data_IF_366838450816
#
_entry.id   IF_366838450816
#
_cell.length_a   1.000
_cell.length_b   1.000
_cell.length_c   1.000
_cell.angle_alpha   90.00
_cell.angle_beta   90.00
_cell.angle_gamma   90.00
#
_symmetry.space_group_name_H-M   'P 1'
#
loop_
_entity.id
_entity.type
_entity.pdbx_description
1 polymer ?
#
# COMPACT_ATOMS: atom_id res chain seq x y z
N UNK A 1 -51.77 -42.69 15.70
CA UNK A 1 -50.76 -42.07 14.08
C UNK A 1 -50.89 -40.46 14.34
N UNK A 2 -49.85 -40.37 14.94
CA UNK A 2 -49.59 -38.49 14.79
C UNK A 2 -48.40 -38.43 13.64
N UNK A 3 -48.88 -38.09 12.51
CA UNK A 3 -48.11 -37.71 11.56
C UNK A 3 -47.33 -36.36 12.04
N UNK A 4 -45.73 -36.97 11.94
CA UNK A 4 -44.68 -35.87 12.20
C UNK A 4 -44.74 -35.37 10.73
N UNK A 5 -44.60 -33.94 11.35
CA UNK A 5 -44.58 -32.77 10.17
C UNK A 5 -42.84 -32.79 9.53
N UNK A 6 -42.92 -33.14 7.87
CA UNK A 6 -41.74 -33.39 7.01
C UNK A 6 -40.79 -32.22 7.62
N UNK A 7 -39.51 -32.41 8.19
CA UNK A 7 -38.68 -30.95 8.37
C UNK A 7 -37.94 -30.10 7.16
N UNK A 8 -38.84 -30.99 6.09
CA UNK A 8 -37.42 -29.97 4.70
C UNK A 8 -38.27 -28.61 4.22
N UNK A 9 -39.66 -28.36 4.38
CA UNK A 9 -39.95 -27.64 3.99
C UNK A 9 -39.27 -26.37 4.60
N UNK A 10 -38.62 -25.64 4.69
CA UNK A 10 -37.93 -24.55 4.74
C UNK A 10 -39.14 -23.27 4.15
N UNK A 11 -40.10 -22.96 4.82
CA UNK A 11 -41.10 -21.48 4.53
C UNK A 11 -40.17 -20.33 4.87
N UNK A 12 -39.67 -19.90 3.29
CA UNK A 12 -38.75 -18.22 2.86
C UNK A 12 -39.41 -17.88 4.41
N UNK A 13 -38.52 -16.54 5.10
CA UNK A 13 -38.95 -15.82 5.69
C UNK A 13 -39.77 -14.77 4.15
N UNK A 14 -40.65 -13.93 4.63
CA UNK A 14 -41.61 -13.12 3.35
C UNK A 14 -40.56 -12.02 3.16
N UNK A 15 -39.74 -11.44 4.07
CA UNK A 15 -37.99 -10.78 3.60
C UNK A 15 -37.10 -11.29 2.93
N UNK A 16 -37.28 -12.86 2.73
CA UNK A 16 -36.37 -13.48 2.11
C UNK A 16 -36.45 -13.52 0.27
N UNK A 17 -37.74 -12.74 0.12
CA UNK A 17 -37.70 -13.16 -1.60
C UNK A 17 -36.86 -12.05 -2.10
N UNK A 18 -36.06 -13.20 -3.26
CA UNK A 18 -34.94 -12.86 -4.09
C UNK A 18 -35.93 -11.97 -4.99
N UNK A 19 -35.46 -11.02 -5.07
CA UNK A 19 -36.11 -10.31 -6.37
C UNK A 19 -35.97 -10.52 -7.66
N UNK A 20 -37.57 -11.09 -8.08
CA UNK A 20 -37.33 -11.63 -9.48
C UNK A 20 -37.22 -10.80 -10.30
N UNK A 21 -36.46 -10.88 -11.29
CA UNK A 21 -36.30 -9.73 -12.55
C UNK A 21 -37.27 -9.20 -13.18
N UNK A 22 -38.37 -10.06 -12.65
CA UNK A 22 -39.91 -9.63 -13.14
C UNK A 22 -40.69 -8.47 -11.94
N UNK A 23 -40.00 -8.83 -10.77
CA UNK A 23 -39.98 -7.92 -10.03
C UNK A 23 -39.62 -6.23 -9.41
N UNK A 24 -38.27 -6.06 -10.46
CA UNK A 24 -37.51 -5.44 -10.28
C UNK A 24 -38.79 -3.82 -10.34
N UNK A 25 -38.49 -2.86 -9.40
CA UNK A 25 -38.70 -1.84 -9.54
C UNK A 25 -38.96 -0.99 -10.85
N UNK A 26 -40.20 -0.27 -11.28
CA UNK A 26 -40.18 -0.03 -12.70
C UNK A 26 -39.27 0.87 -13.06
N UNK A 27 -38.63 0.44 -14.59
CA UNK A 27 -37.18 1.32 -14.44
C UNK A 27 -37.50 3.16 -14.59
N UNK A 28 -38.27 3.42 -14.37
CA UNK A 28 -38.70 5.17 -13.71
C UNK A 28 -37.75 5.24 -12.71
N UNK A 29 -37.41 4.59 -11.64
CA UNK A 29 -36.44 5.21 -10.55
C UNK A 29 -35.41 5.20 -10.71
N UNK A 30 -35.05 4.20 -12.06
CA UNK A 30 -33.17 4.18 -11.57
C UNK A 30 -32.79 5.52 -12.97
N UNK A 31 -33.73 5.75 -13.68
CA UNK A 31 -33.85 6.78 -14.60
C UNK A 31 -34.05 8.70 -14.32
N UNK A 32 -34.21 8.84 -12.95
CA UNK A 32 -34.42 9.76 -11.95
C UNK A 32 -33.18 10.26 -10.81
N UNK A 33 -32.36 8.94 -10.58
CA UNK A 33 -31.28 9.13 -9.82
C UNK A 33 -29.90 9.47 -10.53
N UNK A 34 -29.79 9.93 -11.69
CA UNK A 34 -28.66 10.42 -12.64
C UNK A 34 -29.23 11.32 -13.86
N UNK A 35 -29.36 12.04 -13.06
CA UNK A 35 -29.98 13.59 -14.00
C UNK A 35 -28.43 13.97 -15.25
N UNK A 36 -27.56 13.26 -15.50
CA UNK A 36 -26.64 12.59 -16.57
C UNK A 36 -27.67 12.27 -17.81
N UNK A 37 -29.04 12.63 -17.84
CA UNK A 37 -30.04 11.80 -18.99
C UNK A 37 -30.25 13.49 -19.54
N UNK A 38 -30.34 14.51 -19.26
CA UNK A 38 -30.58 15.29 -19.91
C UNK A 38 -29.49 15.91 -20.93
N UNK A 39 -29.54 14.75 -21.80
CA UNK A 39 -29.84 15.06 -23.19
C UNK A 39 -31.04 15.44 -23.63
N UNK A 40 -31.35 16.59 -24.53
CA UNK A 40 -32.33 17.02 -24.75
C UNK A 40 -32.84 16.06 -25.81
N UNK A 41 -33.98 15.47 -25.84
CA UNK A 41 -34.54 14.49 -26.91
C UNK A 41 -34.64 15.42 -28.29
N UNK A 42 -34.21 15.64 -29.08
CA UNK A 42 -34.48 16.55 -30.46
C UNK A 42 -36.38 16.03 -31.02
N UNK A 43 -36.80 16.88 -30.64
CA UNK A 43 -38.10 16.69 -31.32
C UNK A 43 -38.30 17.27 -32.57
N UNK A 44 -38.47 16.46 -33.32
CA UNK A 44 -38.71 16.49 -34.90
C UNK A 44 -39.71 17.42 -34.83
N UNK A 45 -40.48 17.60 -34.47
CA UNK A 45 -41.66 17.69 -34.58
C UNK A 45 -41.93 19.40 -34.68
N UNK A 46 -41.26 19.79 -33.89
CA UNK A 46 -41.00 21.45 -33.71
C UNK A 46 -40.43 22.22 -34.71
N UNK A 47 -39.31 21.43 -36.14
CA UNK A 47 -38.67 22.30 -36.72
C UNK A 47 -39.61 22.68 -38.12
N UNK A 48 -41.21 23.13 -37.59
CA UNK A 48 -41.46 24.48 -38.82
C UNK A 48 -41.43 25.39 -38.74
N UNK A 49 -40.24 25.85 -38.60
CA UNK A 49 -39.74 26.96 -39.57
C UNK A 49 -38.15 26.73 -40.26
N UNK A 50 -38.91 27.17 -41.30
CA UNK A 50 -37.58 26.79 -42.83
C UNK A 50 -36.30 27.77 -42.78
N UNK A 51 -35.18 27.60 -41.99
CA UNK A 51 -34.33 27.97 -42.30
C UNK A 51 -33.45 26.87 -43.20
N UNK A 52 -33.14 27.36 -44.19
CA UNK A 52 -32.31 26.12 -44.60
C UNK A 52 -30.86 26.29 -43.90
N UNK A 53 -30.02 25.21 -43.48
CA UNK A 53 -28.59 25.17 -43.77
C UNK A 53 -27.96 26.23 -42.18
N UNK A 54 -28.96 26.20 -41.42
CA UNK A 54 -28.55 26.72 -39.65
C UNK A 54 -27.80 25.14 -38.92
N UNK A 55 -26.78 24.24 -39.73
CA UNK A 55 -26.12 23.14 -39.22
C UNK A 55 -25.07 23.56 -38.05
N UNK A 56 -24.86 24.68 -37.58
CA UNK A 56 -24.18 25.37 -36.86
C UNK A 56 -24.34 26.31 -36.08
N UNK A 57 -25.53 26.04 -35.13
CA UNK A 57 -25.59 27.15 -33.89
C UNK A 57 -24.37 27.16 -33.29
N UNK A 58 -23.50 28.15 -33.33
CA UNK A 58 -22.56 28.72 -32.81
C UNK A 58 -22.80 27.76 -30.88
N UNK A 59 -21.98 27.58 -30.65
CA UNK A 59 -22.60 26.24 -28.91
C UNK A 59 -22.70 27.37 -28.03
N UNK A 60 -23.79 27.54 -27.69
CA UNK A 60 -24.46 28.52 -26.46
C UNK A 60 -22.50 28.29 -25.72
N UNK A 61 -22.06 29.26 -25.60
CA UNK A 61 -21.28 29.63 -24.34
C UNK A 61 -21.71 28.94 -23.11
N UNK A 62 -20.43 28.04 -22.75
CA UNK A 62 -21.45 27.22 -21.49
C UNK A 62 -21.11 28.54 -20.62
N UNK A 63 -21.68 28.66 -19.60
CA UNK A 63 -21.46 29.53 -18.65
C UNK A 63 -20.65 29.73 -17.67
N UNK A 64 -19.86 30.77 -18.20
CA UNK A 64 -18.29 30.75 -17.20
C UNK A 64 -18.23 31.17 -15.98
N UNK A 65 -18.21 30.36 -15.48
CA UNK A 65 -18.04 30.41 -14.05
C UNK A 65 -16.85 31.63 -13.71
N UNK A 66 -16.78 32.37 -13.24
CA UNK A 66 -15.83 33.42 -13.27
C UNK A 66 -15.01 33.19 -11.93
N UNK A 67 -13.96 33.04 -11.69
CA UNK A 67 -13.13 32.87 -10.50
C UNK A 67 -12.97 34.28 -9.65
N UNK A 68 -14.16 34.31 -8.87
CA UNK A 68 -13.90 35.54 -7.61
C UNK A 68 -14.72 36.62 -8.06
N UNK A 69 -15.53 36.63 -8.85
CA UNK A 69 -17.03 37.28 -8.83
C UNK A 69 -17.69 38.04 -7.43
N UNK A 70 -18.13 38.51 -6.50
CA UNK A 70 -18.97 38.67 -5.42
C UNK A 70 -20.09 38.39 -6.26
N UNK A 71 -21.11 37.32 -5.99
CA UNK A 71 -22.66 37.35 -6.09
C UNK A 71 -23.22 37.69 -5.07
N UNK A 72 -23.77 38.56 -6.00
CA UNK A 72 -25.45 39.15 -5.10
C UNK A 72 -26.21 38.01 -5.23
N UNK A 73 -26.82 38.08 -4.13
CA UNK A 73 -27.80 36.85 -3.39
C UNK A 73 -29.31 36.75 -4.79
N UNK A 74 -29.36 35.80 -5.41
CA UNK A 74 -30.69 36.42 -6.48
C UNK A 74 -31.71 35.54 -5.68
N UNK A 75 -32.93 35.74 -5.70
CA UNK A 75 -34.43 34.95 -4.86
C UNK A 75 -34.39 33.47 -4.85
N UNK A 76 -33.35 32.61 -5.60
CA UNK A 76 -33.53 31.39 -5.94
C UNK A 76 -31.88 31.13 -5.83
N UNK A 77 -31.05 31.38 -4.97
CA UNK A 77 -29.90 30.59 -4.31
C UNK A 77 -29.68 29.50 -3.88
N UNK A 78 -30.00 28.52 -4.39
CA UNK A 78 -29.14 27.29 -3.91
C UNK A 78 -27.30 27.78 -4.18
N UNK A 79 -26.44 28.00 -3.15
CA UNK A 79 -25.58 28.59 -3.30
C UNK A 79 -25.13 26.90 -3.51
N UNK A 80 -23.98 27.14 -4.26
CA UNK A 80 -23.34 25.98 -4.48
C UNK A 80 -22.70 25.46 -3.25
N UNK A 81 -23.11 24.88 -2.93
CA UNK A 81 -22.17 24.20 -1.47
C UNK A 81 -20.59 23.91 -2.05
N UNK A 82 -20.04 25.10 -1.91
CA UNK A 82 -18.23 25.00 -1.71
C UNK A 82 -18.05 24.14 -0.55
N UNK A 83 -17.75 22.41 -0.91
CA UNK A 83 -17.27 21.64 -0.10
C UNK A 83 -15.62 21.87 -0.03
N UNK A 84 -15.83 23.14 0.84
CA UNK A 84 -14.59 23.25 1.43
C UNK A 84 -13.54 22.39 0.91
N UNK A 85 -12.66 21.84 0.43
CA UNK A 85 -11.45 21.29 0.21
C UNK A 85 -10.88 20.95 1.67
N UNK A 86 -10.71 22.05 2.58
CA UNK A 86 -10.60 21.25 3.37
C UNK A 86 -11.28 20.57 4.31
N UNK A 87 -12.55 20.23 4.48
CA UNK A 87 -13.93 18.95 4.71
C UNK A 87 -13.48 17.77 4.29
N UNK A 88 -12.85 17.71 2.49
CA UNK A 88 -12.96 17.02 1.69
C UNK A 88 -11.59 15.98 2.07
N UNK A 89 -10.71 16.67 2.53
CA UNK A 89 -9.49 16.22 3.39
C UNK A 89 -9.41 16.38 4.45
N UNK A 90 -10.36 16.75 5.24
CA UNK A 90 -10.53 16.04 6.27
C UNK A 90 -11.42 14.86 6.37
N UNK A 91 -12.57 14.91 5.70
CA UNK A 91 -13.06 13.31 5.68
C UNK A 91 -12.61 12.59 4.83
N UNK A 92 -11.51 12.47 4.29
CA UNK A 92 -10.54 11.82 3.37
C UNK A 92 -9.77 11.25 4.80
N UNK A 93 -8.81 12.32 5.79
CA UNK A 93 -8.44 11.62 6.79
C UNK A 93 -9.28 10.69 8.08
N UNK A 94 -9.93 11.02 8.12
CA UNK A 94 -10.79 10.42 9.06
C UNK A 94 -11.02 8.86 8.69
N UNK A 95 -11.25 8.76 7.62
CA UNK A 95 -11.51 7.07 6.56
C UNK A 95 -9.97 6.66 7.13
N UNK A 96 -9.05 6.80 7.52
CA UNK A 96 -7.76 6.69 7.39
C UNK A 96 -7.37 6.07 9.23
N UNK A 97 -7.96 6.49 9.86
CA UNK A 97 -7.39 6.31 11.35
C UNK A 97 -6.98 5.03 12.05
N UNK A 98 -7.50 4.04 11.40
CA UNK A 98 -7.42 2.41 11.95
C UNK A 98 -6.00 1.91 11.10
N UNK A 99 -6.01 2.34 9.79
CA UNK A 99 -4.54 1.86 8.93
C UNK A 99 -3.49 2.67 8.97
N UNK A 100 -3.79 3.77 9.63
CA UNK A 100 -2.69 4.58 10.02
C UNK A 100 -1.65 4.12 11.67
N UNK A 101 -3.02 3.48 12.50
CA UNK A 101 -2.39 2.60 13.61
C UNK A 101 -2.06 1.74 13.72
N UNK A 102 -2.37 0.68 12.23
CA UNK A 102 -1.86 -0.50 11.85
C UNK A 102 -0.36 -0.10 11.22
N UNK A 103 -0.40 0.66 10.39
CA UNK A 103 1.07 0.63 10.02
C UNK A 103 2.07 1.31 11.04
N UNK A 104 1.67 2.31 12.29
CA UNK A 104 2.13 2.45 13.55
C UNK A 104 2.98 0.90 14.02
N UNK A 105 2.15 0.00 14.23
CA UNK A 105 2.22 -1.18 14.87
C UNK A 105 3.09 -1.74 14.18
N UNK A 106 2.84 -2.20 12.80
CA UNK A 106 4.01 -2.58 11.46
C UNK A 106 5.54 -2.04 11.88
N UNK A 107 5.40 -1.00 12.16
CA UNK A 107 6.76 -0.09 12.13
C UNK A 107 7.88 -0.47 13.11
N UNK A 108 6.28 -0.32 14.61
CA UNK A 108 7.15 -0.27 15.64
C UNK A 108 7.68 -1.87 16.05
N UNK A 109 6.69 -2.68 15.75
CA UNK A 109 7.23 -4.21 16.00
C UNK A 109 8.66 -4.79 14.94
N UNK A 110 8.52 -4.22 13.51
CA UNK A 110 10.04 -4.50 12.42
C UNK A 110 11.16 -3.83 13.23
N UNK A 111 10.90 -2.34 13.71
CA UNK A 111 11.89 -1.62 13.95
C UNK A 111 12.45 -2.22 15.22
N UNK A 112 11.40 -2.36 16.41
CA UNK A 112 12.08 -2.95 17.28
C UNK A 112 13.03 -4.51 17.35
N UNK A 113 12.51 -5.68 16.37
CA UNK A 113 12.72 -6.80 15.80
C UNK A 113 14.26 -6.49 15.49
N UNK A 114 14.11 -5.11 14.21
CA UNK A 114 15.81 -4.80 13.57
C UNK A 114 16.79 -4.03 14.61
N UNK A 115 16.18 -3.78 15.70
CA UNK A 115 17.16 -3.12 16.95
C UNK A 115 17.92 -4.20 17.59
N UNK A 116 16.66 -5.37 17.83
CA UNK A 116 17.37 -6.38 18.58
C UNK A 116 18.27 -7.41 17.84
N UNK A 117 17.78 -7.59 17.15
CA UNK A 117 19.17 -8.23 16.19
C UNK A 117 19.97 -7.64 16.36
N UNK A 118 20.23 -6.39 15.82
CA UNK A 118 21.12 -5.68 15.40
C UNK A 118 22.14 -5.48 16.86
N UNK A 119 21.48 -5.66 17.96
CA UNK A 119 22.09 -5.77 19.14
C UNK A 119 22.86 -6.82 19.64
N UNK A 120 22.15 -7.82 19.02
CA UNK A 120 22.70 -9.32 19.34
C UNK A 120 24.06 -9.46 18.74
N UNK A 121 23.94 -8.80 17.19
CA UNK A 121 25.33 -9.30 16.57
C UNK A 121 26.41 -7.84 17.22
N UNK A 122 26.05 -6.64 17.80
CA UNK A 122 27.01 -5.99 18.43
C UNK A 122 27.82 -6.45 19.46
N UNK A 123 26.55 -6.61 20.38
CA UNK A 123 26.99 -6.89 21.60
C UNK A 123 27.00 -8.24 22.29
N UNK A 124 26.34 -9.34 21.69
CA UNK A 124 26.00 -10.65 22.00
C UNK A 124 24.94 -10.90 22.81
N UNK A 125 24.40 -9.24 22.80
CA UNK A 125 22.64 -9.34 23.75
C UNK A 125 21.76 -11.02 23.67
N UNK A 126 21.28 -11.57 24.76
CA UNK A 126 20.52 -12.83 24.89
C UNK A 126 20.66 -13.71 23.57
N UNK A 127 22.22 -13.91 23.91
CA UNK A 127 23.01 -15.71 23.29
C UNK A 127 23.48 -15.19 21.85
N UNK A 128 23.01 -13.92 21.48
CA UNK A 128 23.63 -13.55 20.00
C UNK A 128 24.90 -13.93 19.99
N UNK A 129 25.23 -14.01 18.21
CA UNK A 129 27.33 -13.66 18.19
C UNK A 129 27.96 -12.87 18.66
N UNK A 130 27.70 -11.69 18.90
CA UNK A 130 28.30 -10.63 19.25
C UNK A 130 29.09 -9.91 17.84
N UNK A 131 30.25 -9.10 18.11
CA UNK A 131 30.88 -8.85 16.63
C UNK A 131 31.46 -10.05 15.89
N UNK A 132 32.39 -10.31 16.30
CA UNK A 132 33.25 -11.64 16.46
C UNK A 132 33.01 -12.97 15.70
N UNK A 133 31.47 -13.10 16.24
CA UNK A 133 31.02 -14.74 15.69
C UNK A 133 30.25 -14.18 14.71
N UNK A 134 29.88 -13.09 14.97
CA UNK A 134 29.03 -12.07 13.15
C UNK A 134 29.68 -12.06 11.81
N UNK A 135 31.11 -11.39 12.04
CA UNK A 135 32.61 -11.76 11.69
C UNK A 135 32.49 -12.92 10.86
N UNK A 136 32.79 -13.99 11.44
CA UNK A 136 33.05 -15.47 11.67
C UNK A 136 31.63 -16.04 10.60
N UNK A 137 31.27 -15.67 10.86
CA UNK A 137 29.82 -15.83 9.90
C UNK A 137 29.70 -15.92 8.80
N UNK A 138 30.12 -14.11 8.42
CA UNK A 138 30.45 -13.30 6.85
C UNK A 138 31.26 -14.26 6.40
N UNK A 139 32.31 -14.62 7.26
CA UNK A 139 33.81 -15.16 6.39
C UNK A 139 33.12 -16.38 6.35
N UNK A 140 32.37 -17.37 6.91
CA UNK A 140 32.14 -18.76 6.99
C UNK A 140 31.15 -18.87 5.61
N UNK A 141 30.67 -17.76 5.26
CA UNK A 141 29.42 -17.83 3.97
C UNK A 141 30.56 -17.15 2.67
N UNK A 142 31.59 -16.76 2.73
CA UNK A 142 32.53 -16.53 2.32
C UNK A 142 32.10 -14.67 1.55
N UNK A 143 31.38 -14.26 2.40
CA UNK A 143 31.92 -12.95 1.95
C UNK A 143 33.46 -11.96 2.25
N UNK A 144 33.54 -11.67 1.26
CA UNK A 144 34.88 -10.53 1.45
C UNK A 144 34.63 -9.17 2.13
N UNK A 145 35.46 -9.19 2.88
CA UNK A 145 35.91 -7.54 4.22
C UNK A 145 34.89 -7.84 5.26
N UNK A 146 34.63 -9.17 5.05
CA UNK A 146 33.46 -9.40 6.37
C UNK A 146 34.01 -8.72 7.98
N UNK A 147 35.51 -8.25 7.89
CA UNK A 147 35.54 -7.36 8.97
C UNK A 147 34.83 -5.74 8.74
N UNK A 148 34.83 -5.07 7.95
CA UNK A 148 34.29 -4.01 7.34
C UNK A 148 32.45 -4.63 7.23
N UNK A 149 31.93 -5.33 6.60
CA UNK A 149 31.33 -5.74 6.58
C UNK A 149 30.18 -6.25 7.77
N UNK A 150 30.58 -6.14 8.95
CA UNK A 150 29.95 -6.63 10.17
C UNK A 150 29.31 -5.62 10.98
N UNK A 151 30.14 -4.51 10.81
CA UNK A 151 30.31 -2.78 11.59
C UNK A 151 29.31 -2.38 10.69
N UNK A 152 28.78 -2.65 9.17
CA UNK A 152 27.98 -1.73 8.25
C UNK A 152 26.94 -2.15 8.22
N UNK A 153 26.12 -3.71 8.93
CA UNK A 153 25.34 -4.74 8.36
C UNK A 153 24.83 -4.28 10.26
N UNK A 154 25.91 -4.35 11.08
CA UNK A 154 25.48 -4.58 12.60
C UNK A 154 24.47 -2.81 12.64
N UNK A 155 25.15 -1.58 11.78
CA UNK A 155 25.01 -0.48 12.84
C UNK A 155 24.35 0.03 11.58
N UNK A 156 23.89 -0.36 9.82
CA UNK A 156 22.80 -0.12 9.18
C UNK A 156 21.80 -0.76 9.77
N UNK A 157 21.77 -1.77 10.13
CA UNK A 157 20.44 -2.88 10.80
C UNK A 157 19.88 -1.73 11.82
N UNK A 158 20.66 -1.65 12.64
CA UNK A 158 20.50 -0.54 13.90
C UNK A 158 19.46 1.09 13.54
N UNK A 159 20.31 1.56 12.70
CA UNK A 159 19.63 2.58 12.30
C UNK A 159 18.72 2.82 11.31
N UNK A 160 18.48 1.28 10.53
CA UNK A 160 17.32 1.19 9.83
C UNK A 160 15.91 1.21 10.57
N UNK A 161 16.09 -0.19 11.82
CA UNK A 161 15.16 0.20 13.47
C UNK A 161 14.83 1.13 13.59
N UNK A 162 15.74 1.67 14.42
CA UNK A 162 15.75 3.21 14.81
C UNK A 162 14.76 4.02 14.08
N UNK A 163 15.13 4.42 12.74
CA UNK A 163 14.50 5.38 11.80
C UNK A 163 13.21 5.06 11.42
N UNK A 164 12.57 3.49 11.43
CA UNK A 164 11.22 2.91 11.57
C UNK A 164 10.45 3.18 12.31
N UNK A 165 11.04 3.18 13.84
CA UNK A 165 10.08 3.26 15.23
C UNK A 165 9.80 4.71 15.26
N UNK A 166 10.74 6.02 14.79
CA UNK A 166 10.40 6.92 14.43
C UNK A 166 9.65 7.46 13.63
N UNK A 167 9.44 6.53 12.19
CA UNK A 167 8.79 7.23 10.97
C UNK A 167 9.37 8.26 10.56
N UNK A 168 10.86 8.11 10.42
CA UNK A 168 11.61 9.21 10.02
C UNK A 168 12.28 8.10 8.99
N UNK A 169 12.54 8.94 7.03
CA UNK A 169 12.95 8.89 6.26
C UNK A 169 12.28 7.30 5.93
N UNK A 170 11.24 6.93 5.91
CA UNK A 170 10.91 5.56 6.40
C UNK A 170 10.87 4.77 5.51
N UNK A 171 10.69 4.88 3.55
CA UNK A 171 10.96 4.64 2.52
C UNK A 171 12.25 3.95 2.74
N UNK A 172 13.54 4.87 2.86
CA UNK A 172 14.77 4.57 2.93
C UNK A 172 15.22 3.25 3.81
N UNK A 173 14.77 3.92 5.35
CA UNK A 173 14.86 2.86 5.91
C UNK A 173 14.65 1.78 5.90
N UNK A 174 13.63 1.76 5.51
CA UNK A 174 12.34 0.23 4.87
C UNK A 174 13.44 -0.63 3.85
N UNK A 175 13.81 0.38 2.49
CA UNK A 175 15.10 -0.12 1.55
C UNK A 175 15.93 -0.64 2.57
N UNK A 176 16.88 0.08 3.17
CA UNK A 176 18.31 -0.80 3.47
C UNK A 176 17.78 -2.06 4.31
N UNK A 177 16.73 -1.85 5.30
CA UNK A 177 16.45 -3.51 5.86
C UNK A 177 16.53 -4.39 4.97
N UNK A 178 15.26 -3.88 4.01
CA UNK A 178 14.98 -4.77 2.87
C UNK A 178 16.09 -5.41 2.55
N UNK A 179 17.52 -4.39 2.02
CA UNK A 179 18.56 -5.22 1.37
C UNK A 179 19.09 -5.92 2.30
N UNK A 180 19.34 -5.71 3.32
CA UNK A 180 20.01 -6.41 4.25
C UNK A 180 19.03 -8.05 4.46
N UNK A 181 17.49 -8.02 4.41
CA UNK A 181 17.22 -9.07 4.28
C UNK A 181 16.79 -10.16 3.68
N UNK A 182 17.27 -9.28 1.86
CA UNK A 182 17.24 -9.92 0.53
C UNK A 182 18.56 -11.20 0.68
N UNK A 183 19.87 -9.89 1.11
CA UNK A 183 21.42 -11.07 1.07
C UNK A 183 21.29 -11.31 2.26
N UNK A 184 20.47 -11.78 3.28
CA UNK A 184 20.53 -12.56 4.18
C UNK A 184 19.90 -13.96 3.89
N UNK A 185 18.65 -13.63 2.94
CA UNK A 185 17.89 -15.32 2.55
C UNK A 185 19.29 -15.44 1.08
N UNK A 186 19.42 -14.70 0.09
CA UNK A 186 20.54 -15.56 -0.65
C UNK A 186 21.71 -16.29 -0.22
N UNK A 187 22.13 -15.63 0.92
CA UNK A 187 23.73 -16.05 1.68
C UNK A 187 22.84 -17.90 1.99
N UNK A 188 21.80 -18.07 2.68
CA UNK A 188 21.05 -19.15 3.38
C UNK A 188 20.73 -20.31 1.56
N UNK A 189 20.28 -19.23 1.24
CA UNK A 189 19.50 -19.95 -0.04
C UNK A 189 21.14 -20.92 -1.04
N UNK A 190 21.95 -19.83 -0.84
CA UNK A 190 23.30 -20.84 -1.30
C UNK A 190 23.78 -21.62 -0.30
N UNK A 191 23.78 -21.61 0.78
CA UNK A 191 24.11 -22.67 1.16
C UNK A 191 23.30 -23.91 1.68
N UNK A 192 22.14 -23.86 1.17
CA UNK A 192 21.68 -25.17 1.09
C UNK A 192 21.24 -25.72 0.24
N UNK A 193 22.08 -27.53 0.62
CA UNK A 193 21.95 -28.61 -0.41
C UNK A 193 20.98 -28.27 -1.55
N UNK A 194 21.45 -28.68 -2.83
CA UNK A 194 20.84 -28.72 -4.22
C UNK A 194 19.23 -29.70 -3.88
N UNK A 195 19.55 -30.73 -3.20
CA UNK A 195 18.45 -31.80 -3.29
C UNK A 195 17.63 -31.13 -1.91
N UNK A 196 17.38 -30.79 -1.09
CA UNK A 196 16.49 -30.06 -0.12
C UNK A 196 16.48 -28.76 0.14
N UNK A 197 16.44 -28.08 -1.24
CA UNK A 197 16.31 -26.52 -1.29
C UNK A 197 14.80 -26.16 -0.81
N UNK A 198 14.04 -26.21 -1.28
CA UNK A 198 12.76 -25.96 -1.13
C UNK A 198 11.71 -26.79 -0.06
N UNK A 199 12.62 -28.01 0.42
CA UNK A 199 12.09 -28.24 1.87
C UNK A 199 12.42 -28.00 3.25
N UNK A 200 14.21 -27.42 2.71
CA UNK A 200 14.76 -26.77 4.07
C UNK A 200 14.26 -25.80 3.98
N UNK A 201 13.90 -25.09 2.78
CA UNK A 201 13.28 -23.67 3.29
C UNK A 201 12.15 -23.28 4.08
N UNK A 202 11.34 -24.71 3.90
CA UNK A 202 9.70 -24.58 4.59
C UNK A 202 10.00 -25.23 5.73
N UNK A 203 10.92 -26.21 6.10
CA UNK A 203 11.09 -26.82 7.49
C UNK A 203 12.05 -26.05 8.65
N UNK A 204 13.08 -25.14 7.97
CA UNK A 204 14.04 -25.19 8.53
C UNK A 204 13.99 -23.34 9.20
N UNK A 205 12.64 -23.10 9.14
CA UNK A 205 11.99 -21.87 9.44
C UNK A 205 12.62 -20.66 9.02
N UNK A 206 12.96 -20.78 7.75
CA UNK A 206 13.56 -19.47 7.01
C UNK A 206 11.75 -19.08 6.25
N UNK A 207 10.84 -19.09 6.62
CA UNK A 207 9.39 -19.14 6.43
C UNK A 207 9.30 -17.35 6.79
N UNK A 208 9.71 -17.30 8.10
CA UNK A 208 9.62 -15.79 8.85
C UNK A 208 10.30 -14.91 8.06
N UNK A 209 11.67 -15.22 7.22
CA UNK A 209 11.87 -14.04 6.78
C UNK A 209 11.67 -13.50 5.60
N UNK A 210 10.76 -14.39 4.46
CA UNK A 210 10.07 -13.66 3.92
C UNK A 210 9.00 -13.47 4.17
N UNK A 211 8.12 -13.66 5.06
CA UNK A 211 7.03 -12.69 5.89
C UNK A 211 7.53 -11.61 5.86
N UNK A 212 8.70 -11.02 6.61
CA UNK A 212 9.30 -9.93 6.87
C UNK A 212 10.02 -9.06 5.82
N UNK A 213 10.42 -9.78 4.95
CA UNK A 213 10.97 -8.85 3.45
C UNK A 213 9.12 -8.34 2.66
N UNK A 214 8.03 -9.48 2.80
CA UNK A 214 6.55 -9.10 2.64
C UNK A 214 6.54 -7.69 3.38
N UNK A 215 6.47 -7.88 4.85
CA UNK A 215 5.91 -6.61 5.66
C UNK A 215 6.56 -5.39 5.36
N UNK A 216 8.27 -5.79 5.25
CA UNK A 216 8.88 -3.99 5.20
C UNK A 216 8.68 -3.50 3.42
N UNK A 217 8.61 -4.46 2.68
CA UNK A 217 8.36 -3.82 1.08
C UNK A 217 6.77 -3.46 1.40
N UNK A 218 5.93 -3.87 1.85
CA UNK A 218 4.30 -3.62 2.41
C UNK A 218 4.87 -1.52 2.75
N UNK A 219 6.00 -1.66 4.05
CA UNK A 219 5.61 -0.45 4.62
C UNK A 219 6.87 0.40 3.72
N UNK A 220 7.38 -0.09 2.60
CA UNK A 220 8.38 1.03 1.54
C UNK A 220 7.02 1.59 1.12
N UNK A 221 6.01 0.99 0.36
CA UNK A 221 5.36 0.84 -0.27
C UNK A 221 3.92 2.08 0.13
N UNK A 222 3.43 1.51 1.71
CA UNK A 222 2.47 2.66 2.13
C UNK A 222 3.14 3.56 2.68
N UNK A 223 4.27 3.30 2.92
CA UNK A 223 4.83 5.31 3.46
C UNK A 223 5.58 5.14 5.03
N UNK A 224 5.24 6.36 5.59
CA UNK A 224 5.12 6.56 7.06
C UNK A 224 3.95 6.39 7.92
N UNK A 225 2.73 6.76 6.98
CA UNK A 225 1.56 7.24 7.58
C UNK A 225 1.62 8.53 8.55
N UNK A 226 0.46 8.67 9.65
CA UNK A 226 0.32 9.46 10.15
C UNK A 226 0.85 10.06 11.46
N UNK A 227 1.14 8.92 12.19
CA UNK A 227 2.48 8.76 13.48
C UNK A 227 3.50 8.47 13.29
N UNK A 228 3.86 9.08 12.07
CA UNK A 228 5.36 9.10 12.06
C UNK A 228 5.46 10.50 11.22
N UNK A 229 6.96 10.67 11.94
CA UNK A 229 7.95 11.99 11.84
C UNK A 229 7.95 12.92 10.93
N UNK A 230 7.80 11.97 9.98
CA UNK A 230 7.90 12.09 7.99
C UNK A 230 6.39 12.61 7.67
N UNK A 231 5.08 12.61 8.97
CA UNK A 231 3.76 12.59 8.05
C UNK A 231 3.61 13.99 7.70
N UNK A 232 4.19 15.20 7.79
CA UNK A 232 3.64 16.50 7.58
C UNK A 232 4.44 16.55 6.28
N UNK A 233 5.59 15.87 6.09
CA UNK A 233 6.38 16.12 4.69
C UNK A 233 5.65 16.29 3.49
N UNK A 234 6.05 16.72 2.13
CA UNK A 234 5.34 17.12 1.11
C UNK A 234 5.47 15.64 -0.11
N UNK A 235 6.74 15.20 0.01
CA UNK A 235 7.51 13.73 0.06
C UNK A 235 6.54 12.25 0.56
N UNK A 236 6.15 12.52 1.67
CA UNK A 236 5.26 11.47 2.13
C UNK A 236 3.86 11.32 1.82
N UNK A 237 3.59 12.51 1.11
CA UNK A 237 1.91 12.50 0.45
C UNK A 237 1.40 12.14 -0.15
N UNK A 238 2.62 11.76 -1.37
CA UNK A 238 2.33 11.00 -2.47
C UNK A 238 3.22 9.75 -2.98
N UNK A 239 3.66 8.94 -2.43
CA UNK A 239 5.31 7.76 -2.24
C UNK A 239 4.70 7.14 -3.52
N UNK A 240 4.27 6.92 -3.98
CA UNK A 240 4.44 5.91 -5.45
C UNK A 240 5.81 6.04 -6.33
N UNK A 241 6.08 6.78 -6.72
CA UNK A 241 7.14 6.88 -7.33
C UNK A 241 8.48 6.44 -6.11
N UNK A 242 8.63 7.65 -5.37
CA UNK A 242 9.96 7.47 -4.42
C UNK A 242 9.51 6.12 -3.82
N UNK A 243 8.62 5.78 -3.62
CA UNK A 243 8.61 4.32 -3.11
C UNK A 243 8.84 3.03 -3.56
N UNK A 244 8.53 3.01 -4.77
CA UNK A 244 8.38 2.10 -5.79
C UNK A 244 9.98 1.74 -6.08
N UNK A 245 10.71 3.29 -6.27
CA UNK A 245 12.41 3.30 -6.58
C UNK A 245 12.94 2.86 -5.30
N UNK A 246 12.36 3.29 -4.25
CA UNK A 246 13.16 2.68 -2.87
C UNK A 246 13.09 0.78 -2.55
N UNK A 247 12.15 -0.03 -3.25
CA UNK A 247 11.52 -0.90 -2.95
C UNK A 247 12.80 -1.40 -3.82
N UNK A 248 12.90 -0.63 -5.55
CA UNK A 248 13.94 -1.42 -6.58
C UNK A 248 15.07 -1.43 -5.88
N UNK A 249 15.25 -0.33 -5.11
CA UNK A 249 16.65 -0.19 -4.35
C UNK A 249 16.64 -1.24 -3.33
N UNK A 250 15.86 -1.30 -2.67
CA UNK A 250 16.57 -2.12 -1.54
C UNK A 250 16.73 -3.76 -2.04
N UNK A 251 15.98 -4.37 -3.19
CA UNK A 251 15.90 -5.38 -3.72
C UNK A 251 17.09 -5.58 -4.55
N UNK A 252 17.67 -4.81 -5.13
CA UNK A 252 18.51 -4.42 -6.37
C UNK A 252 20.02 -4.16 -5.17
N UNK A 253 19.98 -3.71 -4.10
CA UNK A 253 20.80 -3.40 -3.25
C UNK A 253 21.06 -4.52 -2.36
N UNK A 254 19.87 -5.41 -2.36
CA UNK A 254 20.47 -6.81 -1.38
C UNK A 254 21.02 -7.34 -2.47
N UNK A 255 20.72 -7.76 -3.69
CA UNK A 255 21.34 -8.61 -4.79
C UNK A 255 22.99 -7.78 -4.90
N UNK A 256 22.94 -6.65 -5.09
CA UNK A 256 24.14 -5.71 -5.79
C UNK A 256 25.47 -5.94 -4.30
N UNK A 257 24.85 -6.58 -3.28
CA UNK A 257 25.76 -6.47 -1.73
C UNK A 257 26.04 -8.30 -2.04
N UNK A 258 25.24 -9.05 -2.54
CA UNK A 258 25.58 -10.47 -2.39
C UNK A 258 26.97 -10.35 -3.54
N UNK A 259 26.01 -9.82 -4.97
CA UNK A 259 27.51 -10.44 -6.14
C UNK A 259 28.26 -9.91 -6.11
N UNK A 260 28.47 -8.56 -5.23
CA UNK A 260 29.79 -7.87 -5.26
C UNK A 260 30.46 -8.27 -4.34
N UNK A 261 29.98 -8.66 -3.21
CA UNK A 261 30.53 -8.97 -2.17
C UNK A 261 30.97 -10.55 -1.72
N UNK A 262 30.06 -10.93 -2.01
CA UNK A 262 30.25 -12.59 -1.71
C UNK A 262 30.64 -13.36 -3.05
N UNK A 263 30.69 -12.83 -4.56
CA UNK A 263 31.24 -13.35 -5.51
C UNK A 263 30.55 -14.63 -6.00
N UNK A 264 29.48 -14.92 -5.24
CA UNK A 264 28.48 -16.10 -6.03
C UNK A 264 27.37 -15.67 -7.11
N UNK A 265 27.40 -16.70 -7.92
CA UNK A 265 26.15 -16.02 -8.75
C UNK A 265 25.07 -16.78 -8.04
N UNK A 266 24.13 -16.19 -8.01
CA UNK A 266 22.42 -16.51 -7.38
C UNK A 266 21.77 -17.75 -8.52
N UNK A 267 22.15 -17.23 -9.56
CA UNK A 267 21.57 -17.98 -11.04
C UNK A 267 22.13 -19.37 -11.41
N UNK A 268 23.69 -19.46 -11.08
CA UNK A 268 24.10 -20.78 -11.39
C UNK A 268 23.87 -22.09 -10.66
#
# INVERSE_FOLDING_TARGET
MTSQPDPRTWQRPASASLVDPEDDPPSSNYAGDFETTAIPRYDATKSSTSQPFGLISDPEPLPYVQPGGGHSPGPYGAEPTEIDAGEADDRARDRRGTQDLGLLFLRLVVGAFLIAHALQKAFGLWGGPGFDGFEKSLTDMGFQHADILTYVAAGGQLAAGVLLVLGLFTPVAAAGALAYLVTGILAEAMTAHEEARLQSFLTDGHEYKVILVCVVAAIILIGPGRYGLDAGRGWARRPFIGSFVALLLGVGGGIAVWVLLNGGNPLA
#
